data_IF_265901877088
#
_entry.id   IF_265901877088
#
_cell.length_a   1.000
_cell.length_b   1.000
_cell.length_c   1.000
_cell.angle_alpha   90.00
_cell.angle_beta   90.00
_cell.angle_gamma   90.00
#
_symmetry.space_group_name_H-M   'P 1'
#
loop_
_entity.id
_entity.type
_entity.pdbx_description
1 polymer ?
#
# COMPACT_ATOMS: atom_id res chain seq x y z
N UNK A 1 -1.25 -23.48 9.95
CA UNK A 1 -2.43 -22.60 9.52
C UNK A 1 -1.69 -21.14 10.30
N UNK A 2 -1.04 -20.43 9.56
CA UNK A 2 -0.93 -19.61 8.29
C UNK A 2 0.72 -18.67 8.50
N UNK A 3 1.77 -19.17 7.67
CA UNK A 3 3.12 -18.12 7.42
C UNK A 3 2.77 -18.00 5.96
N UNK A 4 1.71 -17.98 5.02
CA UNK A 4 1.97 -17.64 4.00
C UNK A 4 1.92 -16.10 3.68
N UNK A 5 1.33 -15.51 4.51
CA UNK A 5 0.86 -13.94 4.46
C UNK A 5 1.77 -12.88 4.61
N UNK A 6 2.89 -12.93 5.48
CA UNK A 6 3.95 -12.63 5.52
C UNK A 6 5.09 -12.46 4.44
N UNK A 7 5.20 -13.65 4.16
CA UNK A 7 5.81 -13.66 2.92
C UNK A 7 5.45 -13.31 1.61
N UNK A 8 4.29 -12.71 1.13
CA UNK A 8 3.91 -12.07 0.28
C UNK A 8 3.90 -10.47 -0.23
N UNK A 9 4.11 -10.09 0.99
CA UNK A 9 4.23 -8.70 1.02
C UNK A 9 5.39 -7.88 0.82
N UNK A 10 6.59 -8.62 1.83
CA UNK A 10 7.71 -8.45 1.27
C UNK A 10 8.50 -8.93 0.16
N UNK A 11 7.84 -9.88 -0.65
CA UNK A 11 8.12 -10.00 -2.10
C UNK A 11 7.54 -9.05 -3.11
N UNK A 12 6.40 -9.12 -2.76
CA UNK A 12 5.88 -7.75 -3.79
C UNK A 12 6.24 -6.48 -3.64
N UNK A 13 6.58 -5.71 -2.41
CA UNK A 13 7.65 -4.46 -2.28
C UNK A 13 9.23 -4.71 -2.97
N UNK A 14 9.68 -5.73 -2.70
CA UNK A 14 11.52 -5.93 -3.73
C UNK A 14 10.93 -6.16 -5.02
N UNK A 15 9.74 -7.11 -5.52
CA UNK A 15 9.50 -6.97 -6.88
C UNK A 15 9.15 -6.23 -7.67
N UNK A 16 8.47 -5.21 -7.26
CA UNK A 16 7.54 -3.83 -7.93
C UNK A 16 9.41 -3.20 -7.82
N UNK A 17 10.17 -2.84 -6.91
CA UNK A 17 11.52 -2.15 -6.95
C UNK A 17 11.93 -2.60 -8.00
N UNK A 18 12.52 -4.38 -8.15
CA UNK A 18 13.31 -4.88 -8.80
C UNK A 18 12.56 -4.52 -10.77
N UNK A 19 11.55 -4.62 -10.95
CA UNK A 19 11.10 -4.40 -11.89
C UNK A 19 11.13 -3.14 -12.53
N UNK A 20 10.80 -1.77 -11.60
CA UNK A 20 10.86 -0.65 -11.87
C UNK A 20 12.25 0.09 -12.32
N UNK A 21 13.15 -1.12 -11.87
CA UNK A 21 14.76 -0.74 -12.09
C UNK A 21 14.98 -1.54 -13.38
N UNK A 22 14.56 -2.14 -13.72
CA UNK A 22 15.13 -2.64 -14.86
C UNK A 22 14.63 -2.26 -16.49
N UNK A 23 13.24 -0.90 -16.33
CA UNK A 23 13.56 -1.00 -17.56
C UNK A 23 13.73 0.59 -17.92
N UNK A 24 14.76 1.21 -17.01
CA UNK A 24 14.90 2.59 -17.18
C UNK A 24 16.44 2.62 -16.67
N UNK A 25 17.54 2.85 -17.76
CA UNK A 25 18.79 3.05 -17.98
C UNK A 25 19.45 4.20 -17.10
N UNK A 26 19.18 4.23 -15.96
CA UNK A 26 20.31 4.62 -14.84
C UNK A 26 21.34 3.56 -14.61
N UNK A 27 22.35 3.90 -15.09
CA UNK A 27 23.39 2.79 -14.55
C UNK A 27 24.00 3.00 -12.97
N UNK A 28 22.99 2.29 -12.18
CA UNK A 28 23.31 2.22 -10.60
C UNK A 28 24.39 0.69 -10.68
N UNK A 29 25.65 0.65 -10.74
CA UNK A 29 26.22 -0.49 -10.87
C UNK A 29 25.72 -1.04 -9.18
N UNK A 30 24.69 -1.61 -8.52
CA UNK A 30 24.92 -2.59 -7.78
C UNK A 30 25.51 -3.85 -8.38
N UNK A 31 26.35 -3.60 -7.06
CA UNK A 31 27.58 -5.00 -7.52
C UNK A 31 27.01 -6.29 -7.31
N UNK A 32 27.44 -7.05 -7.43
CA UNK A 32 26.92 -8.91 -7.11
C UNK A 32 27.52 -9.08 -5.87
N UNK A 33 27.98 -8.33 -4.47
CA UNK A 33 28.52 -8.16 -3.50
C UNK A 33 26.94 -7.69 -2.68
N UNK A 34 26.59 -6.85 -2.99
CA UNK A 34 25.14 -5.76 -2.76
C UNK A 34 23.82 -6.74 -2.61
N UNK A 35 24.04 -8.14 -4.13
CA UNK A 35 22.81 -8.90 -3.78
C UNK A 35 22.69 -9.59 -2.87
N UNK A 36 24.27 -10.28 -2.80
CA UNK A 36 24.26 -11.17 -1.98
C UNK A 36 24.06 -11.15 -0.53
N UNK A 37 24.74 -9.52 -0.23
CA UNK A 37 24.25 -8.60 1.06
C UNK A 37 22.62 -9.38 1.23
N UNK A 38 21.80 -9.13 0.90
CA UNK A 38 20.69 -8.77 0.79
C UNK A 38 19.86 -10.01 1.11
N UNK A 39 20.32 -11.15 0.07
CA UNK A 39 20.13 -12.39 0.46
C UNK A 39 20.24 -12.88 1.79
N UNK A 40 21.69 -12.93 2.24
CA UNK A 40 22.09 -13.04 3.34
C UNK A 40 21.80 -12.56 4.70
N UNK A 41 20.92 -11.29 4.24
CA UNK A 41 20.56 -10.40 4.73
C UNK A 41 18.43 -10.96 5.69
N UNK A 42 18.36 -11.29 4.50
CA UNK A 42 16.89 -11.79 4.80
C UNK A 42 16.78 -13.40 5.35
N UNK A 43 18.14 -14.12 4.54
CA UNK A 43 18.03 -15.37 4.88
C UNK A 43 18.60 -15.70 6.37
N UNK A 44 19.14 -14.17 7.08
CA UNK A 44 19.25 -14.38 8.46
C UNK A 44 18.08 -13.77 9.24
N UNK A 45 17.39 -12.59 8.75
CA UNK A 45 15.85 -12.88 8.96
C UNK A 45 15.03 -14.38 8.85
N UNK A 46 15.04 -14.79 8.49
CA UNK A 46 14.32 -16.08 8.11
C UNK A 46 14.91 -17.22 8.96
N UNK A 47 16.10 -17.18 9.05
CA UNK A 47 16.34 -18.46 9.97
C UNK A 47 16.65 -18.30 11.41
N UNK A 48 16.45 -17.02 11.78
CA UNK A 48 16.27 -16.64 13.27
C UNK A 48 15.43 -17.94 13.96
N UNK A 49 15.80 -19.02 14.00
CA UNK A 49 14.85 -19.51 15.75
C UNK A 49 14.64 -19.32 16.87
N UNK A 50 13.69 -18.86 17.33
CA UNK A 50 13.70 -18.48 18.68
C UNK A 50 14.80 -19.42 19.39
N UNK A 51 15.29 -18.93 20.26
CA UNK A 51 16.23 -19.14 21.18
C UNK A 51 15.42 -20.09 21.80
N UNK A 52 15.74 -21.59 22.04
CA UNK A 52 15.79 -22.47 22.97
C UNK A 52 15.51 -22.21 24.25
N UNK A 53 14.57 -21.85 25.42
CA UNK A 53 14.88 -21.77 26.82
C UNK A 53 15.58 -22.56 27.44
N UNK A 54 17.04 -22.16 27.18
CA UNK A 54 17.33 -23.01 28.35
C UNK A 54 17.79 -22.04 29.73
N UNK A 55 16.95 -22.73 30.41
CA UNK A 55 16.67 -22.94 32.12
C UNK A 55 18.01 -22.67 32.54
N UNK A 56 18.48 -21.37 32.75
CA UNK A 56 19.81 -21.21 33.51
C UNK A 56 19.62 -19.79 34.11
N UNK A 57 19.01 -19.91 35.24
CA UNK A 57 18.57 -19.02 36.34
C UNK A 57 20.26 -18.24 36.32
N UNK A 58 20.50 -17.68 35.90
CA UNK A 58 21.61 -16.22 36.36
C UNK A 58 20.86 -14.57 36.10
N UNK A 59 20.78 -14.45 37.17
CA UNK A 59 20.09 -13.12 37.22
C UNK A 59 21.15 -11.85 36.41
N UNK A 60 20.52 -11.42 34.84
CA UNK A 60 20.89 -10.68 34.20
C UNK A 60 19.94 -9.47 34.66
N UNK A 61 20.64 -8.76 36.09
CA UNK A 61 19.58 -7.47 36.25
C UNK A 61 19.90 -6.74 35.40
N UNK A 62 18.62 -6.34 34.13
CA UNK A 62 18.88 -5.55 33.52
C UNK A 62 19.02 -4.12 34.01
N UNK A 63 20.27 -3.08 34.23
CA UNK A 63 20.06 -2.03 34.62
C UNK A 63 18.99 -1.01 33.35
N UNK A 64 17.71 -0.73 34.28
CA UNK A 64 16.99 0.08 32.71
C UNK A 64 17.76 1.48 32.60
N UNK A 65 18.21 1.73 31.40
CA UNK A 65 18.88 2.93 30.56
C UNK A 65 17.23 3.50 30.46
N UNK A 66 17.21 4.39 30.80
CA UNK A 66 15.93 5.47 30.91
C UNK A 66 16.01 6.43 29.96
N UNK A 67 15.95 6.15 28.34
CA UNK A 67 16.22 6.91 27.61
C UNK A 67 15.01 6.92 27.24
N UNK A 68 14.32 8.31 26.84
CA UNK A 68 13.10 8.38 26.37
C UNK A 68 12.88 7.61 25.16
N UNK A 69 11.61 6.63 25.05
CA UNK A 69 11.49 5.83 24.07
C UNK A 69 10.83 7.03 22.62
N UNK A 70 11.20 6.66 21.35
CA UNK A 70 10.18 7.38 20.32
C UNK A 70 9.17 7.33 20.21
N UNK A 71 8.33 8.25 19.89
CA UNK A 71 6.92 8.04 19.78
C UNK A 71 6.63 7.67 18.27
N UNK A 72 5.42 6.67 18.50
CA UNK A 72 4.90 6.21 17.00
C UNK A 72 3.31 6.85 17.46
N UNK A 73 2.74 8.09 16.90
CA UNK A 73 0.97 8.04 16.81
C UNK A 73 0.81 7.07 15.68
N UNK A 74 -0.14 6.29 16.11
CA UNK A 74 -1.04 5.71 15.20
C UNK A 74 -2.83 5.78 15.01
N UNK A 75 -2.99 5.99 13.74
CA UNK A 75 -4.78 6.62 13.89
C UNK A 75 -5.12 6.06 13.06
N UNK A 76 -6.75 5.34 12.73
CA UNK A 76 -7.24 5.10 11.76
C UNK A 76 -9.14 5.34 12.18
N UNK A 77 -9.92 5.45 11.01
CA UNK A 77 -11.10 5.86 11.66
C UNK A 77 -11.89 5.31 12.58
N UNK A 78 -11.44 3.62 12.39
CA UNK A 78 -11.86 2.42 13.42
C UNK A 78 -11.91 2.71 14.90
N UNK A 79 -10.32 3.27 14.91
CA UNK A 79 -9.95 3.42 16.66
C UNK A 79 -11.01 4.86 17.30
N UNK A 80 -12.05 5.34 16.30
CA UNK A 80 -13.12 6.01 17.10
C UNK A 80 -14.37 4.96 17.34
N UNK A 81 -14.23 4.08 16.29
CA UNK A 81 -15.69 3.04 16.52
C UNK A 81 -14.75 1.90 17.20
N UNK A 82 -14.36 2.14 18.07
CA UNK A 82 -13.78 1.07 18.87
C UNK A 82 -13.42 -0.47 18.21
N UNK A 83 -12.96 -0.44 16.94
CA UNK A 83 -12.52 -1.52 16.70
C UNK A 83 -10.94 -1.25 15.90
N UNK A 84 -10.11 -1.44 16.63
CA UNK A 84 -8.79 -1.57 16.14
C UNK A 84 -8.05 -2.54 16.08
N UNK A 85 -8.88 -3.77 15.46
CA UNK A 85 -7.96 -4.87 15.13
C UNK A 85 -7.17 -5.13 14.17
N UNK A 86 -7.37 -4.24 12.79
CA UNK A 86 -6.77 -4.33 11.36
C UNK A 86 -5.44 -3.35 12.25
N UNK A 87 -5.37 -3.17 13.30
CA UNK A 87 -4.34 -1.93 13.69
C UNK A 87 -3.26 -2.59 14.11
N UNK A 88 -3.73 -4.11 14.96
CA UNK A 88 -2.95 -4.76 15.62
C UNK A 88 -1.69 -5.46 15.53
N UNK A 89 -1.30 -5.33 14.63
CA UNK A 89 -0.08 -5.43 13.35
C UNK A 89 0.90 -4.33 13.39
N UNK A 90 0.42 -2.80 13.58
CA UNK A 90 1.30 -1.82 13.12
C UNK A 90 1.66 -1.95 14.48
N UNK A 91 0.75 -1.58 15.43
CA UNK A 91 1.34 -1.66 16.97
C UNK A 91 2.32 -2.67 17.13
N UNK A 92 2.30 -3.85 17.47
CA UNK A 92 3.73 -4.91 17.52
C UNK A 92 4.30 -4.80 16.42
N UNK A 93 4.73 -3.88 15.64
CA UNK A 93 5.69 -3.74 14.87
C UNK A 93 6.48 -2.44 15.08
N UNK A 94 5.65 -1.39 16.15
CA UNK A 94 6.41 -0.11 16.67
C UNK A 94 6.68 -0.74 18.02
N UNK A 95 6.24 -1.45 18.66
CA UNK A 95 6.70 -1.84 20.06
C UNK A 95 7.81 -2.62 19.68
N UNK A 96 8.05 -3.83 18.98
CA UNK A 96 8.82 -4.38 18.82
C UNK A 96 10.53 -3.66 18.24
N UNK A 97 10.06 -2.54 17.71
CA UNK A 97 11.05 -1.56 17.02
C UNK A 97 11.81 -0.52 18.05
N UNK A 98 10.93 -0.47 19.84
CA UNK A 98 11.07 0.25 20.65
C UNK A 98 10.21 1.35 20.55
N UNK A 99 9.45 1.81 20.22
CA UNK A 99 8.61 2.62 20.46
C UNK A 99 7.66 2.74 21.31
N UNK A 100 7.30 4.24 21.77
CA UNK A 100 6.19 3.70 22.80
C UNK A 100 4.77 4.47 21.70
N UNK A 101 3.83 3.42 21.36
CA UNK A 101 2.59 3.85 20.92
C UNK A 101 1.25 4.68 21.39
N UNK A 102 1.49 5.79 20.52
CA UNK A 102 -0.08 6.91 21.47
C UNK A 102 -1.34 6.33 19.52
N UNK A 103 -2.58 5.96 20.44
CA UNK A 103 -3.45 5.76 19.80
C UNK A 103 -4.57 6.52 19.52
N UNK A 104 -4.78 6.91 18.10
CA UNK A 104 -5.45 7.78 17.79
C UNK A 104 -5.05 8.89 18.13
N UNK A 105 -6.11 10.45 17.14
CA UNK A 105 -5.40 11.73 17.37
C UNK A 105 -5.81 12.50 18.80
N UNK A 106 -7.52 11.87 19.28
CA UNK A 106 -7.65 12.42 20.63
C UNK A 106 -6.27 12.67 22.00
N UNK A 107 -5.78 11.20 22.01
CA UNK A 107 -5.10 10.70 23.01
C UNK A 107 -4.07 11.43 22.98
N UNK A 108 -3.61 11.45 21.57
CA UNK A 108 -2.29 12.51 21.27
C UNK A 108 -2.63 14.19 21.72
N UNK A 109 -2.72 14.44 21.57
CA UNK A 109 -3.68 15.89 22.05
C UNK A 109 -3.28 16.30 23.48
N UNK A 110 -4.44 15.14 24.29
CA UNK A 110 -4.26 14.62 25.48
C UNK A 110 -2.82 15.06 26.20
N UNK A 111 -1.98 14.24 25.41
CA UNK A 111 -0.60 13.87 26.29
C UNK A 111 0.27 14.84 26.18
N UNK A 112 0.37 15.49 25.47
CA UNK A 112 1.27 16.86 25.32
C UNK A 112 2.49 16.37 25.14
N UNK A 113 2.95 15.08 24.09
CA UNK A 113 4.07 14.82 23.68
C UNK A 113 4.14 14.97 22.44
N UNK A 114 5.25 15.21 21.92
CA UNK A 114 5.48 15.43 20.60
C UNK A 114 5.43 13.48 19.63
N UNK A 115 4.93 13.34 18.20
CA UNK A 115 5.34 12.12 17.54
C UNK A 115 6.72 12.16 17.08
N UNK A 116 7.44 11.44 16.41
CA UNK A 116 8.44 10.84 15.63
C UNK A 116 8.05 10.27 14.76
N UNK A 117 7.18 9.29 14.72
CA UNK A 117 6.49 8.67 13.31
C UNK A 117 5.25 8.88 13.90
N UNK A 118 4.62 9.43 12.56
CA UNK A 118 3.15 9.54 12.37
C UNK A 118 2.43 8.42 11.30
N UNK A 119 1.56 7.47 11.54
CA UNK A 119 1.22 6.41 10.97
C UNK A 119 -0.35 6.64 10.97
N UNK A 120 -0.67 6.90 10.27
CA UNK A 120 -2.55 6.71 9.85
C UNK A 120 -3.02 5.88 8.66
N UNK A 121 -3.67 5.42 9.20
CA UNK A 121 -4.59 4.23 8.20
C UNK A 121 -4.81 5.08 6.45
N UNK A 122 -6.02 6.17 7.11
CA UNK A 122 -6.72 6.55 5.88
C UNK A 122 -5.58 7.64 5.40
N UNK A 123 -5.65 8.23 3.86
CA UNK A 123 -5.01 9.63 3.83
C UNK A 123 -5.08 11.21 4.91
N UNK A 124 -4.23 11.29 4.84
CA UNK A 124 -3.96 12.57 5.91
C UNK A 124 -4.44 13.98 5.66
N UNK A 125 -3.99 14.16 4.53
CA UNK A 125 -4.11 15.54 4.29
C UNK A 125 -5.27 15.83 3.21
N UNK A 126 -6.40 15.64 3.80
CA UNK A 126 -7.67 15.82 3.48
C UNK A 126 -8.66 16.17 4.19
N UNK A 127 -8.47 15.43 5.56
CA UNK A 127 -9.01 15.53 6.71
C UNK A 127 -8.58 16.60 7.96
N UNK A 128 -9.94 17.29 8.23
CA UNK A 128 -9.20 18.34 8.84
C UNK A 128 -8.57 18.34 10.17
N UNK A 129 -8.48 16.70 11.08
CA UNK A 129 -8.01 16.28 12.11
C UNK A 129 -6.78 15.93 11.85
N UNK A 130 -6.27 15.47 10.64
CA UNK A 130 -4.86 15.06 10.79
C UNK A 130 -4.23 16.27 9.94
N UNK A 131 -4.83 17.33 8.94
CA UNK A 131 -4.12 17.94 8.34
C UNK A 131 -3.03 18.84 9.06
N UNK A 132 -3.03 19.25 9.64
CA UNK A 132 -2.61 19.94 10.75
C UNK A 132 -1.09 19.61 11.31
N UNK A 133 -1.20 18.31 11.79
CA UNK A 133 -0.23 17.29 12.02
C UNK A 133 0.74 16.96 10.93
N UNK A 134 0.49 16.95 9.42
CA UNK A 134 0.82 16.93 8.14
C UNK A 134 1.35 18.08 7.15
N UNK A 135 0.25 19.28 7.52
CA UNK A 135 1.48 20.34 7.16
C UNK A 135 2.42 20.74 7.05
N UNK A 136 3.23 20.80 8.36
CA UNK A 136 4.69 21.43 8.56
C UNK A 136 5.11 20.48 9.47
N UNK A 137 5.70 19.16 8.81
CA UNK A 137 6.08 18.05 10.34
C UNK A 137 7.76 18.71 10.42
N UNK A 138 7.66 18.12 11.57
CA UNK A 138 9.66 19.01 11.84
C UNK A 138 10.27 17.59 10.94
N UNK A 139 11.79 18.04 11.02
CA UNK A 139 13.13 17.26 10.23
C UNK A 139 12.85 16.07 10.86
N UNK A 140 12.69 16.28 12.16
CA UNK A 140 12.44 14.36 12.62
C UNK A 140 11.59 13.27 12.25
N UNK A 141 10.44 14.28 12.23
CA UNK A 141 8.95 13.39 12.11
C UNK A 141 8.88 13.15 10.65
N UNK A 142 8.51 11.60 10.68
CA UNK A 142 8.29 10.78 9.67
C UNK A 142 6.59 10.56 9.65
N UNK A 143 5.83 10.16 8.40
CA UNK A 143 4.77 10.53 8.17
C UNK A 143 4.99 9.65 7.03
N UNK A 144 3.78 8.03 7.00
CA UNK A 144 3.72 7.13 6.24
C UNK A 144 2.71 7.39 4.90
N UNK A 145 2.76 8.42 4.36
CA UNK A 145 2.06 8.92 3.58
C UNK A 145 2.60 10.20 2.58
N UNK A 146 2.41 10.44 1.18
CA UNK A 146 3.46 11.32 0.70
C UNK A 146 2.08 12.17 -0.47
N UNK A 147 2.63 13.43 0.24
CA UNK A 147 1.25 14.49 -0.26
C UNK A 147 0.58 14.04 -2.06
N UNK A 148 0.05 14.36 -2.32
CA UNK A 148 -0.80 13.93 -3.61
C UNK A 148 -0.59 12.01 -4.71
N UNK A 149 -0.16 11.42 -3.39
CA UNK A 149 -0.68 10.10 -3.30
C UNK A 149 -1.66 9.36 -4.22
N UNK A 150 -2.56 9.61 -3.46
CA UNK A 150 -4.09 9.73 -3.94
C UNK A 150 -4.06 9.57 -5.86
N UNK A 151 -3.21 10.32 -6.50
CA UNK A 151 -3.20 10.16 -7.50
C UNK A 151 -3.07 9.35 -8.28
N UNK A 152 -2.23 8.41 -8.30
CA UNK A 152 -1.34 7.07 -8.34
C UNK A 152 -2.21 6.03 -7.77
N UNK A 153 -2.60 6.11 -6.54
CA UNK A 153 -3.50 4.96 -5.80
C UNK A 153 -4.82 4.92 -6.16
N UNK A 154 -5.27 6.04 -6.76
CA UNK A 154 -6.84 5.82 -7.01
C UNK A 154 -6.79 4.99 -8.38
N UNK A 155 -7.31 3.78 -8.82
CA UNK A 155 -7.81 3.27 -9.77
C UNK A 155 -8.68 4.42 -10.65
N UNK A 156 -9.42 5.56 -11.15
CA UNK A 156 -9.84 5.86 -11.94
C UNK A 156 -8.77 7.02 -12.52
N UNK A 157 -7.70 7.42 -11.59
CA UNK A 157 -6.98 8.29 -11.65
C UNK A 157 -5.81 7.43 -12.60
N UNK A 158 -5.60 6.46 -12.10
CA UNK A 158 -4.38 5.88 -12.75
C UNK A 158 -4.82 5.35 -14.30
N UNK A 159 -6.39 4.68 -13.91
CA UNK A 159 -6.37 4.05 -15.39
C UNK A 159 -6.68 5.06 -16.60
N UNK A 160 -7.01 6.55 -16.08
CA UNK A 160 -7.26 7.37 -17.19
C UNK A 160 -6.07 8.44 -17.04
N UNK A 161 -5.09 8.03 -16.85
CA UNK A 161 -4.22 8.69 -16.87
C UNK A 161 -3.60 8.96 -17.82
N UNK A 162 -3.88 8.39 -19.25
CA UNK A 162 -3.42 7.74 -20.25
C UNK A 162 -1.80 7.40 -20.62
N UNK A 163 -1.85 6.62 -19.78
CA UNK A 163 -0.10 5.98 -19.66
C UNK A 163 -0.12 5.23 -20.83
N UNK A 164 1.18 5.55 -21.84
CA UNK A 164 1.38 4.90 -23.02
C UNK A 164 1.93 2.98 -23.02
N UNK A 165 1.68 2.97 -21.40
CA UNK A 165 3.00 1.51 -21.01
C UNK A 165 2.06 1.15 -20.04
N UNK A 166 1.95 -0.18 -20.14
CA UNK A 166 1.36 -1.50 -18.40
C UNK A 166 0.00 -0.95 -17.92
N UNK A 167 -0.77 -0.07 -18.67
CA UNK A 167 -2.08 -0.02 -18.37
C UNK A 167 -3.26 0.19 -19.37
N UNK A 168 -4.06 -0.62 -19.68
CA UNK A 168 -5.07 -0.66 -20.42
C UNK A 168 -5.96 0.37 -20.69
N UNK A 169 -6.25 0.84 -22.05
CA UNK A 169 -6.83 1.93 -21.94
C UNK A 169 -8.80 2.32 -21.38
N UNK A 170 -8.71 3.10 -20.85
CA UNK A 170 -9.70 3.74 -20.08
C UNK A 170 -10.08 4.79 -20.53
N UNK A 171 -11.53 4.57 -20.24
CA UNK A 171 -12.44 5.88 -20.14
C UNK A 171 -13.21 5.75 -18.82
N UNK A 172 -13.27 7.22 -18.02
CA UNK A 172 -13.96 7.81 -16.81
C UNK A 172 -15.38 8.06 -17.29
N UNK A 173 -16.41 7.45 -17.01
CA UNK A 173 -17.88 8.19 -17.13
C UNK A 173 -18.44 8.91 -16.29
N UNK A 174 -18.99 10.31 -16.23
CA UNK A 174 -19.48 10.67 -17.90
C UNK A 174 -18.77 10.92 -18.57
N UNK A 175 -17.60 11.68 -17.93
CA UNK A 175 -16.47 12.15 -18.77
C UNK A 175 -15.95 12.50 -19.91
N UNK A 176 -15.58 10.78 -19.93
CA UNK A 176 -15.60 10.18 -21.28
C UNK A 176 -16.22 9.37 -22.13
N UNK A 177 -17.49 9.61 -22.36
CA UNK A 177 -18.63 8.97 -22.88
C UNK A 177 -17.91 8.91 -24.28
N UNK A 178 -18.36 10.09 -25.08
CA UNK A 178 -18.03 10.42 -26.46
C UNK A 178 -16.88 9.91 -27.03
N UNK A 179 -15.45 9.91 -25.98
CA UNK A 179 -14.27 9.45 -26.93
C UNK A 179 -14.01 7.98 -26.83
N UNK A 180 -14.76 7.42 -25.25
CA UNK A 180 -15.34 5.94 -25.68
C UNK A 180 -16.05 5.41 -26.92
N UNK A 181 -17.09 5.86 -27.09
CA UNK A 181 -18.27 5.56 -28.14
C UNK A 181 -17.61 5.90 -29.53
N UNK A 182 -16.58 6.64 -30.06
CA UNK A 182 -15.83 6.64 -30.81
C UNK A 182 -14.91 5.89 -31.07
N UNK A 183 -14.18 5.47 -30.14
CA UNK A 183 -13.35 4.39 -30.10
C UNK A 183 -13.58 3.17 -30.60
N UNK A 184 -14.63 2.80 -29.79
CA UNK A 184 -15.22 1.38 -29.77
C UNK A 184 -16.29 1.63 -31.09
N UNK A 185 -16.87 2.38 -31.90
CA UNK A 185 -17.34 2.34 -33.70
C UNK A 185 -16.30 2.29 -34.11
N UNK A 186 -14.84 2.56 -33.84
CA UNK A 186 -13.77 1.50 -35.05
C UNK A 186 -12.85 0.46 -34.62
N UNK A 187 -13.16 -0.11 -33.51
CA UNK A 187 -12.85 -1.07 -32.52
C UNK A 187 -13.83 -1.95 -32.05
N UNK A 188 -14.82 -2.14 -33.40
CA UNK A 188 -16.17 -2.92 -32.55
C UNK A 188 -16.18 -4.82 -31.98
N UNK A 189 -14.84 -5.29 -32.25
CA UNK A 189 -13.90 -7.11 -31.71
C UNK A 189 -13.87 -6.67 -30.14
N UNK A 190 -13.79 -5.23 -29.94
CA UNK A 190 -13.13 -5.13 -28.13
C UNK A 190 -13.86 -5.60 -27.25
N UNK A 191 -13.18 -6.22 -26.24
CA UNK A 191 -14.21 -6.80 -25.17
C UNK A 191 -13.60 -5.90 -24.16
N UNK A 192 -15.03 -5.47 -23.30
CA UNK A 192 -14.73 -4.34 -22.48
C UNK A 192 -15.43 -5.07 -20.66
N UNK A 193 -14.72 -4.13 -20.02
CA UNK A 193 -14.84 -4.16 -18.54
C UNK A 193 -15.46 -3.00 -17.96
N UNK A 194 -16.26 -3.00 -17.45
CA UNK A 194 -17.30 -1.77 -16.58
C UNK A 194 -16.99 -2.04 -15.60
N UNK A 195 -16.19 -0.48 -15.01
CA UNK A 195 -15.87 -1.35 -13.11
C UNK A 195 -16.63 -0.01 -12.46
N UNK A 196 -17.24 0.10 -11.00
CA UNK A 196 -17.59 0.83 -10.04
C UNK A 196 -16.16 1.53 -9.50
N UNK A 197 -16.44 3.12 -9.06
CA UNK A 197 -15.23 3.26 -8.40
C UNK A 197 -15.58 2.67 -6.92
N UNK A 198 -16.52 2.12 -6.59
CA UNK A 198 -16.87 1.59 -5.21
C UNK A 198 -16.52 -0.44 -5.27
N UNK A 199 -15.63 -0.54 -5.41
CA UNK A 199 -15.15 -1.86 -5.60
C UNK A 199 -16.09 -3.36 -5.80
N UNK A 200 -17.23 -3.27 -6.08
CA UNK A 200 -18.10 -4.06 -6.38
C UNK A 200 -18.32 -5.29 -7.13
N UNK A 201 -18.54 -4.57 -8.76
CA UNK A 201 -18.81 -4.79 -9.84
C UNK A 201 -18.06 -4.57 -11.25
N UNK A 202 -17.72 -6.07 -11.24
CA UNK A 202 -16.68 -6.10 -12.41
C UNK A 202 -17.64 -7.41 -13.60
N UNK A 203 -18.31 -6.70 -14.65
CA UNK A 203 -18.88 -7.31 -15.46
C UNK A 203 -17.95 -7.31 -16.80
N UNK A 204 -17.34 -8.41 -17.28
CA UNK A 204 -17.10 -8.46 -18.57
C UNK A 204 -18.14 -8.19 -20.02
N UNK A 205 -18.12 -7.50 -20.53
CA UNK A 205 -19.28 -6.91 -21.60
C UNK A 205 -18.56 -6.64 -22.89
N UNK A 206 -19.68 -7.29 -23.88
CA UNK A 206 -19.72 -6.52 -25.80
C UNK A 206 -20.15 -5.42 -25.19
N UNK A 207 -19.86 -4.24 -26.09
CA UNK A 207 -20.25 -2.99 -26.32
C UNK A 207 -21.90 -2.66 -26.16
N UNK A 208 -22.59 -3.57 -26.14
CA UNK A 208 -24.36 -3.77 -26.98
C UNK A 208 -24.84 -3.58 -25.47
N UNK A 209 -24.05 -4.23 -24.49
CA UNK A 209 -25.12 -4.75 -23.25
C UNK A 209 -23.83 -3.48 -22.12
N UNK A 210 -22.78 -2.61 -22.25
CA UNK A 210 -22.38 -1.60 -21.34
C UNK A 210 -23.15 -0.30 -21.08
N UNK A 211 -23.33 -0.36 -19.85
CA UNK A 211 -24.10 1.04 -19.69
C UNK A 211 -23.64 2.67 -19.52
N UNK A 212 -23.22 2.99 -20.66
CA UNK A 212 -22.67 4.13 -20.44
C UNK A 212 -23.02 5.29 -19.92
N UNK A 213 -24.47 5.23 -19.58
CA UNK A 213 -24.55 6.20 -18.52
C UNK A 213 -25.06 6.45 -17.12
N UNK A 214 -24.05 4.78 -16.65
CA UNK A 214 -23.95 4.96 -15.39
C UNK A 214 -22.45 5.76 -14.97
N UNK A 215 -23.00 6.47 -14.15
CA UNK A 215 -22.23 7.47 -13.56
C UNK A 215 -21.23 6.94 -12.52
N UNK A 216 -20.02 7.49 -12.21
CA UNK A 216 -18.84 6.71 -11.39
C UNK A 216 -18.71 5.12 -11.87
N UNK A 217 -18.31 5.34 -12.74
CA UNK A 217 -18.01 4.24 -13.20
C UNK A 217 -16.67 4.20 -14.43
N UNK A 218 -16.03 3.50 -14.62
CA UNK A 218 -15.35 3.35 -16.23
C UNK A 218 -15.01 2.53 -16.51
N UNK A 219 -14.89 2.55 -17.59
CA UNK A 219 -14.97 0.93 -19.29
C UNK A 219 -13.59 1.24 -18.94
N UNK A 220 -12.84 0.30 -19.12
CA UNK A 220 -11.31 -0.21 -19.91
C UNK A 220 -11.56 -1.78 -20.71
N UNK A 221 -10.43 -1.65 -21.21
CA UNK A 221 -10.45 -2.30 -22.40
C UNK A 221 -9.71 -3.77 -21.36
N UNK A 222 -10.26 -4.84 -22.07
CA UNK A 222 -9.88 -6.20 -21.27
C UNK A 222 -8.70 -7.24 -21.93
N UNK A 223 -8.17 -7.61 -21.00
CA UNK A 223 -6.64 -8.17 -21.17
C UNK A 223 -7.78 -9.63 -21.83
N UNK A 224 -7.02 -9.75 -22.85
CA UNK A 224 -7.55 -11.27 -23.63
C UNK A 224 -6.81 -12.46 -23.40
N UNK A 225 -5.64 -12.15 -23.71
CA UNK A 225 -4.77 -13.06 -23.36
C UNK A 225 -3.68 -13.27 -22.04
N UNK A 226 -4.05 -13.25 -20.66
CA UNK A 226 -3.10 -13.27 -19.07
C UNK A 226 -2.13 -14.40 -19.41
N UNK A 227 -1.22 -14.17 -19.17
CA UNK A 227 -0.44 -15.18 -18.44
C UNK A 227 -1.32 -16.43 -17.55
N UNK A 228 -1.07 -17.81 -17.83
CA UNK A 228 -2.08 -18.69 -17.59
C UNK A 228 -0.79 -19.46 -16.39
N UNK A 229 -1.26 -19.56 -15.09
CA UNK A 229 -0.49 -20.67 -14.20
C UNK A 229 -1.50 -21.92 -13.68
N UNK A 230 -0.74 -22.74 -14.04
CA UNK A 230 -1.33 -24.51 -13.65
C UNK A 230 -2.67 -24.13 -14.69
N UNK A 231 -3.05 -23.86 -15.75
CA UNK A 231 -4.69 -23.16 -16.26
C UNK A 231 -5.25 -22.40 -15.82
N UNK A 232 -4.64 -21.31 -14.78
CA UNK A 232 -5.19 -20.12 -14.48
C UNK A 232 -5.10 -19.07 -14.49
N UNK A 233 -5.76 -18.22 -14.12
CA UNK A 233 -4.91 -16.88 -14.38
C UNK A 233 -4.96 -16.21 -12.81
N UNK A 234 -3.99 -15.45 -12.90
CA UNK A 234 -3.80 -14.95 -11.27
C UNK A 234 -4.54 -14.13 -11.19
N UNK A 235 -5.52 -13.78 -10.31
CA UNK A 235 -6.16 -12.51 -9.99
C UNK A 235 -6.17 -12.17 -9.10
#
# INVERSE_FOLDING_TARGET
MSNSFAAGFVVVTVAIAAFYLQEHSWEIKILKSDVINLKQRVEKIYSFSPPQQKNDLHSFQQQPIKEPRPIALISAKSIKSNDPAHLLHVQKVFDRLGYQTILGIENYHKSGIEFDIFWNHEYPFTNSETKSLVAHPKQHQKINHIPGSGFYTSKVALATANLSFGVPLAFALPKQKAEFEAYAKENPKTRWVQKSNAHRNIKVLPIEQLDTNKADTFIQKFVENPLLIDGNTIQ
#
